data_IF_918159842470
#
_entry.id   IF_918159842470
#
_cell.length_a   1.000
_cell.length_b   1.000
_cell.length_c   1.000
_cell.angle_alpha   90.00
_cell.angle_beta   90.00
_cell.angle_gamma   90.00
#
_symmetry.space_group_name_H-M   'P 1'
#
loop_
_entity.id
_entity.type
_entity.pdbx_description
1 polymer ?
#
# COMPACT_ATOMS: atom_id res chain seq x y z
N UNK A 1 22.06 -26.15 -3.19
CA UNK A 1 21.35 -25.41 -4.71
C UNK A 1 20.23 -25.21 -4.69
N UNK A 2 19.61 -26.20 -5.36
CA UNK A 2 18.30 -26.63 -6.30
C UNK A 2 17.15 -26.12 -5.34
N UNK A 3 17.21 -26.54 -4.02
CA UNK A 3 15.83 -26.37 -2.89
C UNK A 3 15.48 -25.14 -2.48
N UNK A 4 17.00 -24.07 -2.29
CA UNK A 4 16.54 -22.55 -2.16
C UNK A 4 16.00 -21.67 -3.18
N UNK A 5 16.22 -22.57 -4.53
CA UNK A 5 15.63 -21.82 -5.24
C UNK A 5 14.71 -22.21 -6.18
N UNK A 6 14.40 -23.18 -5.63
CA UNK A 6 12.65 -23.87 -5.83
C UNK A 6 11.52 -23.25 -4.76
N UNK A 7 11.84 -22.98 -3.45
CA UNK A 7 11.09 -22.12 -2.66
C UNK A 7 11.37 -20.92 -2.85
N UNK A 8 11.86 -20.21 -3.60
CA UNK A 8 12.48 -19.17 -3.88
C UNK A 8 10.92 -18.95 -5.30
N UNK A 9 11.04 -19.80 -6.27
CA UNK A 9 10.04 -19.73 -6.76
C UNK A 9 8.94 -20.01 -6.65
N UNK A 10 8.43 -20.87 -5.58
CA UNK A 10 7.14 -21.02 -4.97
C UNK A 10 6.31 -19.83 -4.33
N UNK A 11 7.56 -18.81 -3.14
CA UNK A 11 7.52 -17.36 -2.62
C UNK A 11 6.78 -16.13 -4.21
N UNK A 12 7.41 -16.25 -5.46
CA UNK A 12 7.67 -15.99 -6.17
C UNK A 12 6.07 -15.67 -6.66
N UNK A 13 5.16 -16.82 -6.83
CA UNK A 13 3.85 -17.07 -7.68
C UNK A 13 3.02 -16.91 -6.75
N UNK A 14 3.42 -17.37 -5.18
CA UNK A 14 2.65 -17.04 -4.13
C UNK A 14 2.28 -15.40 -4.17
N UNK A 15 3.31 -14.75 -4.06
CA UNK A 15 3.09 -13.40 -3.79
C UNK A 15 2.86 -12.26 -5.47
N UNK A 16 2.85 -13.19 -6.34
CA UNK A 16 2.07 -12.65 -7.95
C UNK A 16 0.54 -13.07 -8.04
N UNK A 17 -0.01 -14.42 -7.01
CA UNK A 17 -0.94 -14.16 -6.93
C UNK A 17 -1.72 -13.28 -6.18
N UNK A 18 -1.21 -13.24 -4.86
CA UNK A 18 -1.46 -11.69 -3.88
C UNK A 18 -1.69 -11.01 -4.31
N UNK A 19 -0.64 -10.34 -5.12
CA UNK A 19 -1.35 -9.01 -6.07
C UNK A 19 -2.12 -8.88 -6.70
N UNK A 20 -2.67 -10.25 -8.14
CA UNK A 20 -3.57 -10.29 -9.02
C UNK A 20 -4.95 -10.20 -7.68
N UNK A 21 -4.74 -10.89 -6.64
CA UNK A 21 -6.08 -11.12 -5.87
C UNK A 21 -6.84 -9.81 -5.15
N UNK A 22 -5.39 -8.88 -4.64
CA UNK A 22 -5.53 -7.62 -4.08
C UNK A 22 -5.49 -6.44 -5.33
N UNK A 23 -5.07 -6.75 -6.31
CA UNK A 23 -5.80 -6.12 -7.92
C UNK A 23 -7.51 -6.41 -8.23
N UNK A 24 -7.75 -7.19 -7.83
CA UNK A 24 -8.68 -7.30 -8.38
C UNK A 24 -10.41 -7.52 -7.37
N UNK A 25 -9.90 -7.32 -6.04
CA UNK A 25 -10.59 -6.69 -4.76
C UNK A 25 -10.71 -5.53 -4.57
N UNK A 26 -9.99 -4.44 -4.99
CA UNK A 26 -9.52 -3.59 -5.45
C UNK A 26 -10.30 -2.83 -6.33
N UNK A 27 -10.49 -3.49 -7.96
CA UNK A 27 -11.24 -2.95 -9.15
C UNK A 27 -12.87 -3.56 -8.42
N UNK A 28 -13.05 -4.56 -7.79
CA UNK A 28 -14.14 -4.95 -7.39
C UNK A 28 -14.78 -3.67 -6.19
N UNK A 29 -13.91 -3.05 -5.50
CA UNK A 29 -14.24 -2.18 -4.21
C UNK A 29 -14.47 -0.51 -5.37
N UNK A 30 -13.84 -0.63 -6.31
CA UNK A 30 -13.63 1.04 -7.42
C UNK A 30 -15.01 0.54 -7.25
N UNK A 31 -15.51 -0.71 -8.43
CA UNK A 31 -16.73 -1.17 -8.93
C UNK A 31 -18.17 -0.63 -8.59
N UNK A 32 -18.29 -1.04 -6.75
CA UNK A 32 -18.94 -1.08 -5.72
C UNK A 32 -19.08 0.08 -5.42
N UNK A 33 -17.79 1.01 -5.04
CA UNK A 33 -17.67 1.81 -4.31
C UNK A 33 -17.86 3.73 -5.10
N UNK A 34 -18.55 3.17 -6.44
CA UNK A 34 -19.37 4.48 -6.96
C UNK A 34 -20.21 5.47 -5.99
N UNK A 35 -20.11 5.96 -4.99
CA UNK A 35 -19.41 7.37 -5.38
C UNK A 35 -18.25 7.63 -3.77
N UNK A 36 -18.45 6.36 -2.97
CA UNK A 36 -17.71 7.39 -1.84
C UNK A 36 -15.68 6.87 -1.43
N UNK A 37 -15.87 5.91 -2.67
CA UNK A 37 -14.02 5.20 -2.30
C UNK A 37 -12.82 5.96 -2.93
N UNK A 38 -13.50 7.09 -3.51
CA UNK A 38 -12.68 8.08 -4.25
C UNK A 38 -11.77 9.28 -3.70
N UNK A 39 -12.70 9.31 -2.32
CA UNK A 39 -12.36 10.20 -1.00
C UNK A 39 -11.44 9.67 -0.39
N UNK A 40 -11.71 8.06 -0.22
CA UNK A 40 -10.61 7.69 0.80
C UNK A 40 -9.78 6.83 0.64
N UNK A 41 -9.58 7.21 -1.11
CA UNK A 41 -8.06 6.35 -1.68
C UNK A 41 -7.20 8.04 -1.97
N UNK A 42 -8.08 8.66 -2.23
CA UNK A 42 -7.41 9.97 -2.10
C UNK A 42 -6.60 10.65 -0.30
N UNK A 43 -7.48 10.00 0.49
CA UNK A 43 -6.85 10.31 1.76
C UNK A 43 -5.70 9.66 2.11
N UNK A 44 -5.37 8.08 1.74
CA UNK A 44 -4.49 7.51 1.84
C UNK A 44 -3.36 7.91 1.15
N UNK A 45 -3.72 8.52 0.27
CA UNK A 45 -2.55 9.19 -0.74
C UNK A 45 -2.09 10.33 -0.19
N UNK A 46 -2.62 11.00 0.50
CA UNK A 46 -2.41 12.08 1.10
C UNK A 46 -1.68 12.25 2.36
N UNK A 47 -2.07 10.96 3.20
CA UNK A 47 -2.16 11.18 4.79
C UNK A 47 -0.26 10.27 4.45
N UNK A 48 0.18 9.28 3.43
CA UNK A 48 1.70 9.07 3.35
C UNK A 48 2.07 9.52 2.63
N UNK A 49 1.74 10.99 2.08
CA UNK A 49 2.50 12.24 1.30
C UNK A 49 3.15 13.28 2.63
N UNK A 50 1.93 13.06 3.38
CA UNK A 50 1.68 14.40 4.76
C UNK A 50 3.20 13.31 5.62
N UNK A 51 2.85 12.16 5.87
CA UNK A 51 4.07 11.86 6.62
C UNK A 51 5.24 11.38 6.40
N UNK A 52 5.67 12.19 4.88
CA UNK A 52 7.01 12.35 4.33
C UNK A 52 7.41 13.83 4.44
N UNK A 53 6.47 14.44 4.64
CA UNK A 53 6.76 15.93 4.98
C UNK A 53 6.98 17.18 5.98
N UNK A 54 6.35 15.56 7.36
CA UNK A 54 6.03 15.80 8.81
C UNK A 54 6.96 15.33 9.64
N UNK A 55 8.76 15.55 9.05
CA UNK A 55 9.69 15.00 10.30
C UNK A 55 9.88 16.05 11.33
N UNK A 56 9.91 15.10 12.91
CA UNK A 56 9.87 16.17 14.07
C UNK A 56 10.91 17.28 14.07
N UNK A 57 10.23 18.68 13.80
CA UNK A 57 10.97 19.97 13.95
C UNK A 57 10.72 19.92 15.48
N UNK A 58 12.19 20.42 16.42
CA UNK A 58 11.88 20.40 17.91
C UNK A 58 11.42 21.77 17.92
N UNK A 59 10.69 21.69 19.29
CA UNK A 59 9.90 22.93 19.37
C UNK A 59 11.15 24.01 19.48
N UNK A 60 10.81 25.26 19.75
CA UNK A 60 11.15 26.55 19.80
C UNK A 60 11.47 26.38 21.26
N UNK A 61 12.99 26.60 21.86
CA UNK A 61 13.09 26.95 23.16
C UNK A 61 12.55 28.94 23.16
N UNK A 62 11.54 29.06 23.76
CA UNK A 62 10.98 30.30 24.20
C UNK A 62 11.77 30.97 25.69
N UNK A 63 11.95 32.01 25.63
CA UNK A 63 13.78 32.78 26.34
C UNK A 63 13.08 33.03 27.68
#
# INVERSE_FOLDING_TARGET
MTYLSGLLGIVAIAMMVTLVGLAVRRDRAIRRDAPDSVAASRQAGTALMSRTEGGPTPPPAVP
#
